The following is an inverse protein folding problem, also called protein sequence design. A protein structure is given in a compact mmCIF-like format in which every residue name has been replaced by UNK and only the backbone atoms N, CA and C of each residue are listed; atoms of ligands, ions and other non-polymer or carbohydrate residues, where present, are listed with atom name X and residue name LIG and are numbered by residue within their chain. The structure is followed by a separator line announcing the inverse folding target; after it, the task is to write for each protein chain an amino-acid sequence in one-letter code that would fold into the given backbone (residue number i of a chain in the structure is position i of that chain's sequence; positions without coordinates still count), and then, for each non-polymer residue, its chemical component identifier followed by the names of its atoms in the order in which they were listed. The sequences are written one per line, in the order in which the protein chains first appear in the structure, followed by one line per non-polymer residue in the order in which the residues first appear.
data_IF_442579663027
#
_entry.id   IF_442579663027
#
_cell.length_a   1.000
_cell.length_b   1.000
_cell.length_c   1.000
_cell.angle_alpha   90.00
_cell.angle_beta   90.00
_cell.angle_gamma   90.00
#
_symmetry.space_group_name_H-M   'P 1'
#
loop_
_entity.id
_entity.type
_entity.pdbx_description
1 polymer ?
#
# COMPACT_ATOMS: atom_id res chain seq x y z
N UNK A 1 -5.75 -18.25 -20.54
CA UNK A 1 -4.97 -18.09 -19.52
C UNK A 1 -5.21 -18.51 -18.53
N UNK A 2 -4.20 -18.78 -17.57
CA UNK A 2 -4.46 -19.31 -15.99
C UNK A 2 -4.47 -17.91 -15.34
N UNK A 3 -5.69 -17.67 -14.05
CA UNK A 3 -5.50 -16.50 -13.57
C UNK A 3 -4.51 -16.26 -12.70
N UNK A 4 -3.75 -15.90 -12.63
CA UNK A 4 -2.67 -15.27 -11.70
C UNK A 4 -3.23 -15.60 -10.28
N UNK A 5 -2.55 -15.92 -9.51
CA UNK A 5 -2.50 -15.70 -8.03
C UNK A 5 -2.92 -14.84 -7.23
N UNK A 6 -3.40 -14.26 -6.29
CA UNK A 6 -3.22 -13.32 -5.57
C UNK A 6 -1.88 -13.05 -4.83
N UNK A 7 -1.20 -11.52 -5.29
CA UNK A 7 0.08 -11.16 -5.10
C UNK A 7 -0.43 -9.86 -3.51
N UNK A 8 0.85 -10.44 -2.57
CA UNK A 8 0.89 -9.42 -1.80
C UNK A 8 2.04 -9.15 -1.55
N UNK A 9 2.09 -7.55 -1.10
CA UNK A 9 2.95 -7.10 -1.24
C UNK A 9 3.26 -6.14 0.52
N UNK A 10 4.76 -6.48 0.96
CA UNK A 10 4.70 -5.39 2.21
C UNK A 10 6.42 -4.34 2.09
N UNK A 11 6.35 -3.40 1.86
CA UNK A 11 7.54 -2.55 1.58
C UNK A 11 7.99 -2.28 3.30
N UNK A 12 9.40 -2.26 3.38
CA UNK A 12 9.52 -1.91 4.49
C UNK A 12 10.95 -0.93 4.46
N UNK A 13 10.83 -0.02 5.32
CA UNK A 13 12.16 0.89 4.96
C UNK A 13 12.81 1.56 6.45
N UNK A 14 13.83 1.77 6.67
CA UNK A 14 14.80 2.38 7.68
C UNK A 14 14.54 3.40 7.83
N UNK A 15 13.06 4.61 7.18
CA UNK A 15 12.64 6.05 7.50
C UNK A 15 11.76 5.62 8.42
N UNK A 16 12.09 6.33 9.36
CA UNK A 16 11.23 6.22 10.64
C UNK A 16 10.30 7.53 11.04
N UNK A 17 10.43 8.88 10.02
CA UNK A 17 9.79 10.24 9.90
C UNK A 17 8.66 10.12 9.39
N UNK A 18 7.67 8.91 9.24
CA UNK A 18 6.53 8.99 8.41
C UNK A 18 5.76 9.80 7.48
N UNK A 19 6.84 10.62 7.02
CA UNK A 19 6.22 11.90 6.60
C UNK A 19 5.45 11.66 4.99
N UNK A 20 5.05 12.57 4.52
CA UNK A 20 4.59 12.23 3.30
C UNK A 20 4.70 11.89 2.23
N UNK A 21 5.96 12.39 1.46
CA UNK A 21 7.24 12.06 1.27
C UNK A 21 7.31 10.46 0.91
N UNK A 22 7.58 10.01 2.55
CA UNK A 22 7.63 8.13 2.66
C UNK A 22 6.53 7.44 1.52
N UNK A 23 5.34 8.17 1.78
CA UNK A 23 3.67 7.41 1.45
C UNK A 23 4.00 7.51 -0.03
N UNK A 24 4.11 8.91 -0.58
CA UNK A 24 4.11 9.14 -1.99
C UNK A 24 5.59 7.86 -2.89
N UNK A 25 6.53 7.50 -1.66
CA UNK A 25 7.39 6.94 -2.20
C UNK A 25 7.25 5.08 -2.49
N UNK A 26 6.41 5.17 -1.55
CA UNK A 26 6.05 3.34 -1.15
C UNK A 26 4.93 3.67 -2.21
N UNK A 27 4.28 4.22 -2.67
CA UNK A 27 3.05 3.92 -3.67
C UNK A 27 3.86 4.24 -5.16
N UNK A 28 4.54 4.82 -5.06
CA UNK A 28 5.87 5.37 -6.29
C UNK A 28 6.57 3.48 -6.63
N UNK A 29 7.02 3.05 -6.28
CA UNK A 29 7.82 1.76 -5.32
C UNK A 29 6.89 0.60 -6.01
N UNK A 30 5.26 0.66 -5.33
CA UNK A 30 4.20 -0.25 -5.74
C UNK A 30 3.79 -0.44 -7.09
N UNK A 31 3.59 0.67 -7.77
CA UNK A 31 3.33 1.20 -9.08
C UNK A 31 3.78 0.86 -9.97
N UNK A 32 5.16 1.08 -9.94
CA UNK A 32 6.37 0.34 -10.56
C UNK A 32 6.85 -1.27 -10.76
N UNK A 33 5.88 -1.73 -9.28
CA UNK A 33 6.45 -3.22 -9.05
C UNK A 33 5.06 -4.21 -10.24
N UNK A 34 3.63 -3.37 -10.35
CA UNK A 34 2.86 -3.42 -10.99
C UNK A 34 2.51 -3.26 -12.10
N UNK A 35 3.48 -2.47 -12.84
CA UNK A 35 3.85 -1.97 -13.83
C UNK A 35 4.86 -3.03 -14.67
N UNK A 36 5.90 -3.42 -14.08
CA UNK A 36 6.88 -4.16 -14.35
C UNK A 36 6.07 -5.67 -14.39
N UNK A 37 5.02 -6.03 -13.55
CA UNK A 37 4.95 -7.71 -13.52
C UNK A 37 3.41 -7.44 -14.34
N UNK A 38 2.87 -6.81 -14.81
CA UNK A 38 1.60 -6.63 -15.53
C UNK A 38 1.35 -5.60 -17.03
N UNK A 39 1.68 -6.47 -18.25
CA UNK A 39 1.82 -5.47 -19.29
C UNK A 39 0.27 -4.65 -19.80
N UNK A 40 -0.68 -4.96 -19.11
CA UNK A 40 -1.86 -3.87 -19.32
C UNK A 40 -2.49 -4.18 -17.78
N UNK A 41 -2.32 -2.74 -17.66
CA UNK A 41 -3.10 -2.27 -16.07
C UNK A 41 -4.18 -1.55 -16.05
N UNK A 42 -5.46 -1.73 -16.60
CA UNK A 42 -6.55 -1.16 -16.45
C UNK A 42 -6.99 0.17 -15.19
N UNK A 43 -7.20 -0.65 -14.28
CA UNK A 43 -6.83 0.42 -12.85
C UNK A 43 -6.38 -0.37 -11.48
N UNK A 44 -5.71 0.63 -11.13
CA UNK A 44 -5.43 0.14 -9.75
C UNK A 44 -6.48 1.35 -8.38
N UNK A 45 -6.92 0.10 -8.06
CA UNK A 45 -8.11 1.10 -7.04
C UNK A 45 -7.47 0.92 -5.77
N UNK A 46 -7.09 2.22 -4.78
CA UNK A 46 -6.43 2.53 -3.85
C UNK A 46 -7.61 2.30 -2.27
N UNK A 47 -7.04 1.53 -1.43
CA UNK A 47 -8.18 1.58 0.07
C UNK A 47 -7.09 2.23 0.93
N UNK A 48 -7.43 3.43 1.34
CA UNK A 48 -6.45 3.85 2.33
C UNK A 48 -7.38 3.34 3.84
N UNK A 49 -6.65 3.63 4.96
CA UNK A 49 -7.01 3.37 6.04
C UNK A 49 -8.46 4.43 6.45
N UNK A 50 -9.65 4.01 6.80
CA UNK A 50 -10.62 4.41 7.34
C UNK A 50 -11.22 5.86 6.53
N UNK A 51 -12.52 6.04 6.89
CA UNK A 51 -13.40 7.30 6.69
C UNK A 51 -12.83 8.42 7.05
N UNK A 52 -12.73 8.82 8.45
CA UNK A 52 -12.18 9.57 9.29
C UNK A 52 -10.86 10.10 8.91
N UNK A 53 -9.86 9.24 8.38
CA UNK A 53 -8.58 9.97 7.57
C UNK A 53 -8.75 10.54 6.61
N UNK A 54 -9.67 11.13 5.59
CA UNK A 54 -9.74 11.81 4.64
C UNK A 54 -9.05 12.83 4.27
N UNK A 55 -9.24 13.69 5.50
CA UNK A 55 -8.50 14.80 5.25
C UNK A 55 -6.72 14.86 5.64
N UNK A 56 -6.55 13.72 6.19
CA UNK A 56 -5.04 13.74 6.38
C UNK A 56 -4.21 12.95 5.03
N UNK A 57 -5.19 12.18 3.92
CA UNK A 57 -5.09 11.90 2.51
C UNK A 57 -5.10 13.23 1.72
N UNK A 58 -4.90 14.20 1.75
CA UNK A 58 -4.85 15.65 0.66
C UNK A 58 -4.30 15.20 0.05
N UNK A 59 -2.89 14.53 0.65
CA UNK A 59 -1.88 14.52 0.03
C UNK A 59 -2.02 13.43 -1.18
N UNK A 60 -2.17 12.59 -0.95
CA UNK A 60 -2.62 11.02 -1.76
C UNK A 60 -3.21 11.61 -2.83
N UNK A 61 -3.99 12.56 -2.53
CA UNK A 61 -5.25 12.74 -3.92
C UNK A 61 -4.82 13.63 -5.05
N UNK A 62 -3.60 14.39 -4.28
CA UNK A 62 -3.83 15.67 -5.17
C UNK A 62 -1.85 14.48 -5.78
N UNK A 63 -1.32 13.60 -5.68
CA UNK A 63 -0.45 12.87 -5.95
C UNK A 63 -1.33 11.79 -7.17
N UNK A 64 -2.48 11.31 -7.15
CA UNK A 64 -3.13 10.91 -7.82
C UNK A 64 -2.80 10.97 -9.28
N UNK A 65 -3.36 11.59 -9.69
CA UNK A 65 -3.17 12.24 -11.43
C UNK A 65 -1.54 12.26 -11.64
N UNK A 66 -0.57 12.43 -10.86
CA UNK A 66 0.76 12.52 -11.43
C UNK A 66 1.26 11.03 -11.22
N UNK A 67 0.49 9.88 -10.61
CA UNK A 67 0.92 8.87 -10.84
C UNK A 67 0.01 8.26 -12.14
N UNK A 68 -0.92 8.52 -12.50
CA UNK A 68 -1.80 8.44 -13.56
C UNK A 68 -0.94 8.73 -14.88
N UNK A 69 -0.71 9.71 -14.59
CA UNK A 69 0.44 10.88 -15.89
C UNK A 69 1.41 10.01 -16.29
N UNK A 70 2.11 9.26 -15.47
CA UNK A 70 3.65 8.66 -15.07
C UNK A 70 3.70 7.11 -15.66
N UNK A 71 2.81 6.85 -15.12
CA UNK A 71 2.34 5.49 -15.39
C UNK A 71 1.41 4.84 -16.57
N UNK A 72 0.63 5.71 -17.25
CA UNK A 72 0.12 5.97 -17.81
C UNK A 72 -1.60 4.44 -17.74
N UNK A 73 -1.60 4.66 -16.19
CA UNK A 73 -2.77 3.89 -15.52
C UNK A 73 -4.03 4.70 -15.17
N UNK A 74 -4.74 4.59 -14.56
CA UNK A 74 -6.38 4.70 -13.89
C UNK A 74 -5.89 4.24 -12.63
N UNK A 75 -5.75 5.40 -12.08
CA UNK A 75 -6.11 5.57 -10.10
C UNK A 75 -8.00 5.69 -9.83
N UNK A 76 -8.09 5.00 -8.91
CA UNK A 76 -8.93 5.45 -8.08
C UNK A 76 -8.88 5.40 -6.60
N UNK A 77 -9.65 6.16 -5.81
CA UNK A 77 -9.15 5.86 -4.27
C UNK A 77 -10.15 5.99 -3.64
N UNK A 78 -10.36 5.39 -2.75
CA UNK A 78 -12.01 4.58 -1.86
C UNK A 78 -11.67 4.70 -0.81
N UNK A 79 -12.91 4.77 0.27
CA UNK A 79 -12.88 4.43 1.33
C UNK A 79 -13.88 3.74 2.20
N UNK A 80 -13.74 3.20 3.28
CA UNK A 80 -14.45 2.31 4.02
C UNK A 80 -15.65 2.99 4.80
N UNK A 81 -16.89 2.95 4.62
CA UNK A 81 -17.82 3.62 5.73
C UNK A 81 -17.47 3.93 6.97
N UNK A 82 -17.08 2.81 7.31
CA UNK A 82 -16.53 2.00 8.97
C UNK A 82 -14.95 2.02 8.99
N UNK A 83 -14.41 3.00 9.79
CA UNK A 83 -13.21 3.19 9.89
C UNK A 83 -12.76 2.53 11.03
N UNK A 84 -13.36 1.02 11.03
CA UNK A 84 -13.20 0.28 11.54
C UNK A 84 -13.20 -1.49 11.16
N UNK A 85 -13.26 -1.56 9.85
CA UNK A 85 -13.02 -2.47 9.18
C UNK A 85 -11.51 -2.65 9.16
N UNK A 86 -11.29 -3.73 10.30
CA UNK A 86 -9.64 -4.74 9.46
C UNK A 86 -9.66 -5.19 8.09
N UNK A 87 -8.41 -4.54 7.25
CA UNK A 87 -8.78 -5.26 5.68
C UNK A 87 -7.22 -6.18 5.60
N UNK A 88 -7.44 -6.98 4.62
CA UNK A 88 -6.41 -7.65 4.26
C UNK A 88 -4.88 -7.72 4.68
N UNK A 89 -4.20 -6.07 4.31
CA UNK A 89 -3.51 -5.28 5.04
C UNK A 89 -3.32 -5.91 6.14
N UNK A 90 -4.42 -5.53 7.23
CA UNK A 90 -4.10 -5.71 8.88
C UNK A 90 -3.07 -7.27 9.10
N UNK A 91 -3.70 -8.10 8.50
CA UNK A 91 -3.80 -9.59 8.26
C UNK A 91 -2.21 -9.42 7.87
N UNK A 92 -1.95 -9.42 6.86
CA UNK A 92 -0.44 -8.81 5.87
C UNK A 92 0.43 -8.08 7.54
N UNK A 93 0.48 -7.25 7.98
CA UNK A 93 1.14 -6.63 8.63
C UNK A 93 1.27 -7.07 9.91
N UNK A 94 0.34 -7.76 11.02
CA UNK A 94 0.22 -8.53 11.76
C UNK A 94 1.09 -9.99 11.56
N UNK A 95 1.30 -10.20 10.52
CA UNK A 95 2.13 -11.89 10.20
C UNK A 95 3.52 -11.28 10.21
N UNK A 96 4.12 -10.57 9.88
CA UNK A 96 5.04 -9.74 9.16
C UNK A 96 5.50 -9.30 10.68
N UNK A 97 4.78 -8.52 11.20
CA UNK A 97 5.03 -7.45 12.48
C UNK A 97 5.37 -9.18 13.60
N UNK A 98 4.62 -9.84 13.76
CA UNK A 98 4.82 -10.96 14.45
C UNK A 98 5.66 -12.50 14.22
N UNK A 99 6.20 -12.43 13.19
CA UNK A 99 7.59 -13.16 12.60
C UNK A 99 8.85 -12.24 13.64
N UNK A 100 8.78 -11.01 13.06
CA UNK A 100 9.79 -9.83 13.23
C UNK A 100 10.26 -10.29 15.08
N UNK A 101 8.93 -9.95 15.95
CA UNK A 101 9.01 -10.39 17.02
C UNK A 101 9.50 -11.65 17.72
N UNK A 102 8.64 -12.40 17.12
CA UNK A 102 8.82 -14.09 17.33
C UNK A 102 10.75 -14.32 17.18
N UNK A 103 11.18 -13.72 16.38
CA UNK A 103 12.63 -13.53 15.79
C UNK A 103 13.49 -13.35 17.17
N UNK A 104 13.39 -11.83 16.93
CA UNK A 104 13.84 -10.67 18.41
C UNK A 104 14.07 -11.53 19.71
N UNK A 105 12.63 -12.23 20.20
CA UNK A 105 12.25 -12.53 21.53
C UNK A 105 13.15 -13.77 21.56
N UNK A 106 13.58 -14.26 20.36
CA UNK A 106 14.35 -15.72 20.17
C UNK A 106 15.99 -15.78 20.34
N UNK A 107 16.18 -14.36 19.98
CA UNK A 107 17.69 -13.66 20.03
C UNK A 107 18.27 -13.51 21.29
N UNK A 108 17.29 -12.95 22.36
CA UNK A 108 17.35 -12.44 23.33
C UNK A 108 17.22 -13.61 24.43
N UNK A 109 17.49 -14.91 24.18
CA UNK A 109 17.43 -16.09 25.21
C UNK A 109 18.50 -17.42 24.87
#
# INVERSE_FOLDING_TARGET
MSAKEAQSFALVSDEFTHEKISVYKFIERLLELITEDYDEVAEVKIFPNGAASQFKQKYLFSNLHVFEARYDIKLSCHFFASGHGKGVVDAIGGRIKGSVWRRQKAELW
#
